data_IF_594572007310
#
_entry.id   IF_594572007310
#
_cell.length_a   1.000
_cell.length_b   1.000
_cell.length_c   1.000
_cell.angle_alpha   90.00
_cell.angle_beta   90.00
_cell.angle_gamma   90.00
#
_symmetry.space_group_name_H-M   'P 1'
#
loop_
_entity.id
_entity.type
_entity.pdbx_description
1 polymer ?
#
# COMPACT_ATOMS: atom_id res chain seq x y z
N UNK A 1 -7.41 11.85 -7.29
CA UNK A 1 -8.04 13.02 -5.78
C UNK A 1 -6.20 13.03 -5.31
N UNK A 2 -6.07 14.28 -5.10
CA UNK A 2 -4.65 14.52 -5.58
C UNK A 2 -3.60 14.67 -3.81
N UNK A 3 -4.22 14.52 -3.11
CA UNK A 3 -3.77 14.40 -1.26
C UNK A 3 -2.94 13.33 -1.18
N UNK A 4 -2.25 12.75 -1.92
CA UNK A 4 -1.00 11.59 -1.67
C UNK A 4 -1.51 10.75 -0.11
N UNK A 5 -2.75 10.81 0.17
CA UNK A 5 -2.95 9.93 1.21
C UNK A 5 -3.30 8.31 0.98
N UNK A 6 -3.30 7.58 1.56
CA UNK A 6 -3.55 6.39 1.47
C UNK A 6 -3.11 5.34 2.63
N UNK A 7 -3.06 3.96 2.78
CA UNK A 7 -2.98 3.12 3.82
C UNK A 7 -1.57 2.18 3.29
N UNK A 8 -1.09 1.71 3.89
CA UNK A 8 0.34 0.88 3.92
C UNK A 8 -0.14 -0.85 4.14
N UNK A 9 -0.61 -1.75 3.73
CA UNK A 9 -0.75 -2.90 4.51
C UNK A 9 0.53 -3.83 4.49
N UNK A 10 0.57 -4.59 5.51
CA UNK A 10 1.58 -5.28 5.72
C UNK A 10 1.05 -6.45 6.47
N UNK A 11 1.58 -7.46 5.47
CA UNK A 11 0.96 -9.16 6.55
C UNK A 11 2.09 -10.16 7.21
N UNK A 12 1.64 -10.17 8.02
CA UNK A 12 2.62 -11.14 8.74
C UNK A 12 2.12 -12.49 8.50
N UNK A 13 2.46 -13.63 7.83
CA UNK A 13 1.70 -15.36 7.61
C UNK A 13 2.73 -15.91 8.29
N UNK A 14 2.16 -16.63 9.23
CA UNK A 14 2.46 -17.61 10.34
C UNK A 14 1.30 -19.26 9.28
N UNK A 15 1.97 -20.35 9.86
CA UNK A 15 1.91 -21.31 9.33
C UNK A 15 0.02 -21.71 9.67
N UNK A 16 -0.55 -21.00 10.89
CA UNK A 16 -2.35 -21.04 10.71
C UNK A 16 -2.65 -19.74 10.98
N UNK A 17 -2.18 -18.61 10.85
CA UNK A 17 -2.65 -17.32 11.12
C UNK A 17 -1.63 -16.35 10.02
N UNK A 18 -2.86 -15.66 9.97
CA UNK A 18 -2.13 -14.07 9.26
C UNK A 18 -2.77 -12.68 9.77
N UNK A 19 -1.69 -12.23 10.13
CA UNK A 19 -1.82 -10.65 10.61
C UNK A 19 -2.19 -9.41 10.15
N UNK A 20 -3.08 -8.89 9.67
CA UNK A 20 -2.86 -8.05 8.94
C UNK A 20 -2.75 -6.31 9.64
N UNK A 21 -1.55 -5.52 9.16
CA UNK A 21 -1.40 -4.14 9.69
C UNK A 21 -1.97 -2.83 8.73
N UNK A 22 -2.16 -2.41 9.02
CA UNK A 22 -2.72 -1.17 7.95
C UNK A 22 -2.50 0.36 8.62
N UNK A 23 -1.48 0.56 8.34
CA UNK A 23 -0.45 1.91 8.63
C UNK A 23 -1.57 3.07 7.62
N UNK A 24 -1.86 4.21 8.13
CA UNK A 24 -2.58 4.79 7.51
C UNK A 24 -1.41 6.24 6.91
N UNK A 25 -1.32 6.94 5.86
CA UNK A 25 -0.38 7.91 5.02
C UNK A 25 -1.35 9.23 5.06
N UNK A 26 -1.12 10.24 5.23
CA UNK A 26 -2.01 11.43 4.61
C UNK A 26 -0.50 12.44 4.38
N UNK A 27 -0.89 12.90 3.34
CA UNK A 27 0.00 13.73 2.37
C UNK A 27 1.26 13.19 2.39
N UNK A 28 1.01 12.66 2.06
CA UNK A 28 2.68 11.76 1.67
C UNK A 28 3.53 11.05 2.76
N UNK A 29 2.91 10.90 3.82
CA UNK A 29 3.57 10.99 5.54
C UNK A 29 3.08 9.82 6.38
N UNK A 30 3.85 9.03 6.84
CA UNK A 30 2.71 7.60 7.32
C UNK A 30 2.73 8.37 8.46
N UNK A 31 1.26 8.02 9.44
CA UNK A 31 1.22 8.69 10.94
C UNK A 31 1.88 7.50 11.87
N UNK A 32 2.48 6.68 11.47
CA UNK A 32 3.58 5.58 12.22
C UNK A 32 4.59 5.36 11.51
N UNK A 33 5.88 4.50 12.71
CA UNK A 33 6.70 4.68 11.91
C UNK A 33 6.72 3.02 11.39
N UNK A 34 7.24 3.23 9.60
CA UNK A 34 7.12 2.24 8.60
C UNK A 34 8.71 1.65 8.74
N UNK A 35 8.66 0.33 8.35
CA UNK A 35 9.95 -0.56 8.42
C UNK A 35 10.77 0.13 6.58
N UNK A 36 11.88 -0.27 7.36
CA UNK A 36 12.37 -0.15 5.29
C UNK A 36 11.64 -0.21 4.61
N UNK A 37 10.90 -1.40 4.24
CA UNK A 37 10.15 -1.97 3.59
C UNK A 37 8.65 -1.67 3.14
N UNK A 38 8.20 -1.20 3.99
CA UNK A 38 6.85 -0.65 3.91
C UNK A 38 7.19 1.34 3.53
N UNK A 39 8.52 1.84 4.03
CA UNK A 39 8.75 3.32 3.37
C UNK A 39 8.69 3.61 1.48
N UNK A 40 9.89 2.43 1.49
CA UNK A 40 9.69 1.76 -0.40
C UNK A 40 8.68 1.59 -1.23
N UNK A 41 7.79 0.79 -0.26
CA UNK A 41 6.13 0.62 -0.67
C UNK A 41 5.55 1.82 -1.06
N UNK A 42 5.72 3.23 0.02
CA UNK A 42 5.16 4.76 -0.21
C UNK A 42 5.74 5.41 -1.34
N UNK A 43 7.15 5.12 -1.12
CA UNK A 43 7.85 5.69 -2.18
C UNK A 43 7.60 5.63 -3.45
N UNK A 44 7.77 4.20 -3.98
CA UNK A 44 7.04 3.85 -5.24
C UNK A 44 5.55 4.48 -5.85
N UNK A 45 4.74 3.85 -4.42
CA UNK A 45 3.27 4.47 -4.79
C UNK A 45 3.25 6.24 -5.08
N UNK A 46 4.20 6.94 -4.35
CA UNK A 46 3.95 8.35 -4.75
C UNK A 46 4.46 8.95 -5.82
N UNK A 47 5.21 8.46 -6.74
CA UNK A 47 5.79 8.31 -8.08
C UNK A 47 7.40 8.18 -8.01
N UNK A 48 8.11 7.78 -6.55
CA UNK A 48 9.49 8.28 -7.17
C UNK A 48 10.29 7.00 -7.81
N UNK A 49 9.00 6.19 -8.44
CA UNK A 49 9.85 4.95 -9.42
C UNK A 49 8.37 4.77 -10.43
N UNK A 50 8.83 4.69 -11.75
CA UNK A 50 7.68 4.76 -12.91
C UNK A 50 6.58 3.64 -12.62
N UNK A 51 5.55 4.52 -12.94
CA UNK A 51 3.96 4.11 -12.10
C UNK A 51 3.96 2.04 -12.98
N UNK A 52 3.96 1.28 -11.85
CA UNK A 52 3.61 -0.31 -11.89
C UNK A 52 3.04 -0.76 -10.50
N UNK A 53 1.73 -0.22 -10.34
CA UNK A 53 1.08 -1.26 -9.36
C UNK A 53 -0.73 -0.84 -9.19
N UNK A 54 -1.27 -0.28 -10.77
CA UNK A 54 -2.77 -0.18 -10.27
C UNK A 54 -2.71 -1.65 -10.67
N UNK A 55 -2.92 -2.45 -9.81
CA UNK A 55 -3.40 -3.46 -9.50
C UNK A 55 -4.67 -3.77 -10.75
N UNK A 56 -4.80 -4.61 -11.45
CA UNK A 56 -6.08 -4.82 -12.04
C UNK A 56 -7.15 -4.70 -11.65
N UNK A 57 -8.35 -3.72 -10.95
CA UNK A 57 -9.22 -3.95 -10.67
C UNK A 57 -10.05 -5.50 -11.08
N UNK A 58 -11.14 -5.88 -10.43
CA UNK A 58 -11.81 -7.19 -10.95
C UNK A 58 -12.25 -6.51 -12.36
N UNK A 59 -12.20 -7.48 -13.54
CA UNK A 59 -12.95 -7.55 -14.37
C UNK A 59 -14.47 -7.24 -14.53
N UNK A 60 -15.18 -6.11 -15.21
CA UNK A 60 -16.23 -6.49 -14.94
C UNK A 60 -16.99 -7.74 -15.90
N UNK A 61 -18.00 -8.26 -15.20
CA UNK A 61 -18.87 -9.23 -15.98
C UNK A 61 -19.03 -9.47 -16.90
N UNK A 62 -18.54 -10.43 -18.04
CA UNK A 62 -19.15 -10.43 -19.28
C UNK A 62 -20.46 -10.48 -19.45
N UNK A 63 -21.15 -10.16 -19.80
CA UNK A 63 -22.57 -10.36 -20.11
C UNK A 63 -23.06 -10.90 -21.11
#
# INVERSE_FOLDING_TARGET
DHRRSGVVLSSIHHREQARLYAKQVRDGEAELELSPEETEAVQRALGGGDGAAQAPGPAPPSG
#
